data_IF_767304676396
#
_entry.id   IF_767304676396
#
_cell.length_a   1.000
_cell.length_b   1.000
_cell.length_c   1.000
_cell.angle_alpha   90.00
_cell.angle_beta   90.00
_cell.angle_gamma   90.00
#
_symmetry.space_group_name_H-M   'P 1'
#
loop_
_entity.id
_entity.type
_entity.pdbx_description
1 polymer ?
#
# COMPACT_ATOMS: atom_id res chain seq x y z
N UNK A 1 -19.46 7.20 12.67
CA UNK A 1 -19.49 5.90 13.10
C UNK A 1 -19.18 5.89 14.23
N UNK A 2 -19.85 4.90 15.79
CA UNK A 2 -19.59 4.75 16.97
C UNK A 2 -19.12 3.76 16.74
N UNK A 3 -18.16 3.13 17.89
CA UNK A 3 -16.84 1.85 18.38
C UNK A 3 -17.44 1.83 19.79
N UNK A 4 -17.84 0.53 20.18
CA UNK A 4 -18.36 0.49 21.51
C UNK A 4 -17.08 -0.60 21.93
N UNK A 5 -16.20 -1.05 22.85
CA UNK A 5 -15.45 -2.16 23.10
C UNK A 5 -16.49 -2.94 23.09
N UNK A 6 -15.65 -4.30 22.62
CA UNK A 6 -16.31 -5.61 22.28
C UNK A 6 -15.67 -6.71 23.27
N UNK A 7 -16.62 -7.60 22.90
CA UNK A 7 -15.86 -9.18 23.83
C UNK A 7 -14.68 -9.52 23.14
N UNK A 8 -14.41 -10.95 23.36
CA UNK A 8 -13.69 -11.04 22.65
C UNK A 8 -14.18 -11.77 20.82
N UNK A 9 -12.74 -11.40 20.41
CA UNK A 9 -12.95 -11.34 18.43
C UNK A 9 -12.84 -12.91 18.38
N UNK A 10 -13.57 -13.13 17.42
CA UNK A 10 -13.24 -14.83 17.10
C UNK A 10 -13.94 -15.30 15.98
N UNK A 11 -13.35 -16.28 14.95
CA UNK A 11 -14.00 -16.55 13.84
C UNK A 11 -12.85 -16.58 12.99
N UNK A 12 -13.12 -16.78 11.41
CA UNK A 12 -12.26 -16.66 10.36
C UNK A 12 -12.91 -15.47 9.32
N UNK A 13 -12.09 -14.80 9.31
CA UNK A 13 -12.08 -13.89 8.00
C UNK A 13 -11.27 -13.95 6.84
N UNK A 14 -11.45 -13.33 5.42
CA UNK A 14 -10.79 -12.70 4.89
C UNK A 14 -10.71 -11.30 5.00
N UNK A 15 -9.61 -10.57 4.75
CA UNK A 15 -9.54 -9.23 4.18
C UNK A 15 -9.62 -8.61 2.45
N UNK A 16 -9.92 -7.59 2.04
CA UNK A 16 -9.54 -7.35 0.61
C UNK A 16 -8.17 -7.68 0.20
N UNK A 17 -8.26 -8.13 -1.10
CA UNK A 17 -6.68 -7.87 -1.70
C UNK A 17 -5.76 -6.96 -1.34
N UNK A 18 -4.57 -7.12 -1.52
CA UNK A 18 -3.46 -6.08 -1.96
C UNK A 18 -3.62 -5.44 -2.76
N UNK A 19 -3.28 -4.25 -2.34
CA UNK A 19 -3.88 -2.82 -2.96
C UNK A 19 -2.56 -2.86 -3.95
N UNK A 20 -1.50 -3.29 -3.69
CA UNK A 20 -0.59 -2.70 -4.59
C UNK A 20 -0.08 -3.69 -5.49
N UNK A 21 -0.94 -4.67 -5.24
CA UNK A 21 -0.41 -6.26 -6.22
C UNK A 21 -1.89 -5.91 -7.31
N UNK A 22 -3.05 -5.34 -7.08
CA UNK A 22 -3.84 -4.92 -7.55
C UNK A 22 -4.04 -4.30 -8.66
N UNK A 23 -3.32 -3.02 -8.37
CA UNK A 23 -2.94 -1.85 -9.26
C UNK A 23 -2.09 -2.43 -10.22
N UNK A 24 -1.02 -3.32 -10.11
CA UNK A 24 -0.05 -3.90 -11.30
C UNK A 24 -0.66 -5.02 -11.96
N UNK A 25 -1.60 -5.64 -11.20
CA UNK A 25 -2.30 -6.62 -11.85
C UNK A 25 -2.85 -6.31 -13.21
N UNK A 26 -3.86 -4.75 -13.14
CA UNK A 26 -4.29 -3.98 -14.08
C UNK A 26 -3.45 -3.66 -15.22
N UNK A 27 -2.50 -2.58 -14.74
CA UNK A 27 -1.40 -2.41 -15.27
C UNK A 27 -0.43 -2.82 -16.14
N UNK A 28 -0.13 -4.35 -15.47
CA UNK A 28 0.82 -5.11 -16.27
C UNK A 28 -0.17 -6.13 -17.44
N UNK A 29 -1.56 -6.65 -17.06
CA UNK A 29 -2.15 -7.28 -17.48
C UNK A 29 -3.15 -6.53 -19.07
N UNK A 30 -3.03 -5.06 -18.79
CA UNK A 30 -3.02 -4.25 -19.84
C UNK A 30 -1.98 -4.31 -21.20
N UNK A 31 -0.75 -4.15 -20.44
CA UNK A 31 0.47 -4.05 -21.14
C UNK A 31 0.71 -5.43 -21.93
N UNK A 32 0.67 -6.12 -21.36
CA UNK A 32 0.57 -8.08 -21.73
C UNK A 32 -0.04 -8.37 -23.18
N UNK A 33 0.18 -9.36 -23.62
CA UNK A 33 -0.36 -9.95 -24.70
C UNK A 33 -1.12 -11.12 -24.26
N UNK A 34 -2.52 -10.88 -24.58
CA UNK A 34 -3.71 -11.64 -24.17
C UNK A 34 -4.24 -11.43 -22.92
N UNK A 35 -5.26 -12.34 -22.44
CA UNK A 35 -6.61 -12.13 -21.24
C UNK A 35 -6.12 -12.53 -20.10
N UNK A 36 -5.92 -11.56 -19.22
CA UNK A 36 -5.08 -11.95 -17.69
C UNK A 36 -6.46 -11.83 -16.78
N UNK A 37 -7.24 -12.77 -16.14
CA UNK A 37 -7.58 -13.28 -15.03
C UNK A 37 -6.93 -12.55 -13.41
N UNK A 38 -7.45 -11.66 -12.95
CA UNK A 38 -7.47 -11.42 -11.82
C UNK A 38 -8.32 -11.60 -10.75
N UNK A 39 -8.30 -12.42 -9.69
CA UNK A 39 -8.93 -12.94 -8.88
C UNK A 39 -8.49 -12.33 -7.47
N UNK A 40 -9.32 -11.95 -6.40
CA UNK A 40 -9.04 -11.52 -5.13
C UNK A 40 -8.94 -9.78 -5.32
N UNK A 41 -9.03 -9.31 -6.33
CA UNK A 41 -8.85 -7.86 -6.67
C UNK A 41 -9.19 -6.96 -5.82
N UNK A 42 -8.57 -6.16 -5.15
CA UNK A 42 -9.78 -4.81 -4.62
C UNK A 42 -10.05 -4.12 -4.83
N UNK A 43 -11.93 -4.19 -5.15
CA UNK A 43 -12.11 -3.04 -5.72
C UNK A 43 -12.70 -1.82 -4.82
N UNK A 44 -11.15 -1.30 -4.43
CA UNK A 44 -10.81 0.21 -3.20
C UNK A 44 -10.95 1.12 -4.53
N UNK A 45 -11.25 2.38 -4.36
CA UNK A 45 -11.72 3.52 -4.98
C UNK A 45 -10.38 3.68 -5.72
N UNK A 46 -8.82 3.51 -5.11
CA UNK A 46 -7.71 3.75 -5.94
C UNK A 46 -7.43 2.72 -7.20
N UNK A 47 -7.98 1.74 -7.07
CA UNK A 47 -7.63 0.67 -7.98
C UNK A 47 -8.57 0.69 -9.23
N UNK A 48 -9.92 1.03 -8.68
CA UNK A 48 -10.35 1.53 -9.75
C UNK A 48 -10.61 2.61 -10.48
N UNK A 49 -10.28 3.51 -10.16
CA UNK A 49 -9.48 4.66 -10.52
C UNK A 49 -8.32 4.69 -11.76
N UNK A 50 -7.56 3.32 -11.92
CA UNK A 50 -6.31 2.42 -12.31
C UNK A 50 -7.13 1.99 -13.91
N UNK A 51 -8.15 1.22 -13.32
CA UNK A 51 -8.90 0.52 -13.94
C UNK A 51 -9.82 1.70 -15.62
N UNK A 52 -10.10 2.54 -14.84
CA UNK A 52 -10.92 3.70 -15.47
C UNK A 52 -9.56 4.61 -16.76
N UNK A 53 -8.88 4.69 -16.34
CA UNK A 53 -7.12 5.35 -16.35
C UNK A 53 -7.19 4.32 -18.08
N UNK A 54 -6.97 2.73 -17.69
CA UNK A 54 -6.47 1.99 -18.75
C UNK A 54 -7.68 1.63 -19.73
N UNK A 55 -8.92 2.00 -19.16
CA UNK A 55 -10.24 1.82 -19.99
C UNK A 55 -10.31 3.10 -21.00
N UNK A 56 -9.65 4.08 -20.86
CA UNK A 56 -9.82 5.60 -21.61
C UNK A 56 -8.83 5.36 -22.45
N UNK A 57 -8.01 4.12 -22.39
CA UNK A 57 -6.65 4.04 -23.07
C UNK A 57 -6.91 3.06 -24.06
N UNK A 58 -8.04 2.61 -24.04
CA UNK A 58 -8.37 2.00 -24.96
C UNK A 58 -8.56 0.00 -24.39
N UNK A 59 -8.54 -0.09 -23.03
CA UNK A 59 -7.84 -1.22 -22.25
C UNK A 59 -9.15 -1.97 -22.50
N UNK A 60 -9.92 -2.91 -22.68
CA UNK A 60 -10.75 -3.44 -22.49
C UNK A 60 -10.53 -4.19 -21.25
N UNK A 61 -11.67 -4.20 -19.73
CA UNK A 61 -11.46 -4.23 -18.99
C UNK A 61 -12.99 -4.81 -17.80
N UNK A 62 -13.31 -5.80 -18.38
CA UNK A 62 -14.18 -6.84 -17.33
C UNK A 62 -14.40 -6.91 -15.80
N UNK A 63 -15.22 -6.71 -15.40
CA UNK A 63 -15.60 -6.39 -13.81
C UNK A 63 -16.58 -7.60 -13.34
N UNK A 64 -16.10 -8.65 -12.75
CA UNK A 64 -17.26 -9.58 -11.90
C UNK A 64 -17.85 -9.58 -10.81
N UNK A 65 -17.76 -10.08 -10.11
CA UNK A 65 -18.33 -10.50 -8.62
C UNK A 65 -16.91 -11.03 -7.94
N UNK A 66 -16.36 -12.03 -9.21
CA UNK A 66 -15.09 -12.76 -8.45
C UNK A 66 -14.10 -12.49 -9.06
N UNK A 67 -14.10 -11.70 -10.53
CA UNK A 67 -12.82 -11.58 -10.74
C UNK A 67 -12.51 -10.13 -11.81
N UNK A 68 -11.51 -9.84 -11.95
CA UNK A 68 -11.31 -8.28 -13.14
C UNK A 68 -10.67 -9.60 -13.94
N UNK A 69 -10.88 -9.03 -15.30
CA UNK A 69 -10.70 -9.56 -16.93
C UNK A 69 -9.82 -8.07 -17.27
N UNK A 70 -8.95 -8.52 -17.79
CA UNK A 70 -8.12 -7.34 -18.67
C UNK A 70 -7.61 -8.02 -20.09
N UNK A 71 -8.10 -7.78 -21.27
CA UNK A 71 -7.86 -7.89 -22.53
C UNK A 71 -6.55 -7.21 -22.72
N UNK A 72 -5.43 -7.29 -22.96
CA UNK A 72 -4.21 -6.89 -22.61
C UNK A 72 -3.79 -6.10 -24.26
N UNK A 73 -3.34 -5.27 -24.33
CA UNK A 73 -3.04 -4.36 -25.80
C UNK A 73 -1.56 -4.56 -25.80
N UNK A 74 -0.47 -5.17 -25.60
CA UNK A 74 0.28 -5.40 -25.73
C UNK A 74 1.69 -4.10 -25.04
N UNK A 75 2.86 -3.61 -25.25
CA UNK A 75 3.07 -2.64 -24.69
C UNK A 75 3.25 -1.40 -25.67
N UNK A 76 2.69 -1.51 -26.66
CA UNK A 76 2.63 -0.60 -27.61
C UNK A 76 1.65 -0.37 -28.08
N UNK A 77 0.35 -1.18 -27.59
CA UNK A 77 -1.13 -0.90 -27.78
C UNK A 77 -2.05 0.21 -27.17
N UNK A 78 -1.65 0.94 -26.40
CA UNK A 78 -2.50 1.81 -25.63
C UNK A 78 -2.56 2.82 -26.40
N UNK A 79 -3.96 3.69 -26.52
CA UNK A 79 -4.94 4.44 -27.16
C UNK A 79 -4.52 6.12 -26.76
N UNK A 80 -4.59 6.92 -27.07
CA UNK A 80 -4.69 8.38 -26.83
C UNK A 80 -6.12 8.59 -26.19
N UNK A 81 -5.83 9.28 -24.60
CA UNK A 81 -7.08 9.65 -24.10
C UNK A 81 -7.80 10.41 -24.66
N UNK A 82 -9.00 10.77 -25.28
CA UNK A 82 -9.84 11.64 -25.24
C UNK A 82 -9.98 12.87 -24.39
N UNK A 83 -9.36 12.79 -22.94
CA UNK A 83 -9.46 13.66 -21.90
C UNK A 83 -8.54 13.08 -20.92
N UNK A 84 -8.38 14.24 -20.09
CA UNK A 84 -7.23 14.30 -19.10
C UNK A 84 -7.57 12.56 -18.11
N UNK A 85 -6.35 12.11 -18.14
CA UNK A 85 -6.75 10.84 -16.96
C UNK A 85 -7.18 10.93 -15.15
N UNK A 86 -7.61 11.19 -14.87
CA UNK A 86 -8.67 10.82 -13.13
C UNK A 86 -7.92 9.98 -12.46
N UNK A 87 -7.05 10.10 -11.73
CA UNK A 87 -6.31 9.10 -10.98
C UNK A 87 -6.34 9.15 -9.71
N UNK A 88 -7.82 10.21 -9.14
CA UNK A 88 -8.18 9.80 -8.19
C UNK A 88 -7.29 10.54 -6.55
N UNK A 89 -7.61 10.08 -5.88
CA UNK A 89 -6.17 10.65 -4.46
C UNK A 89 -5.23 9.54 -4.69
N UNK A 90 -4.96 8.31 -5.34
CA UNK A 90 -4.03 7.34 -5.89
C UNK A 90 -2.99 8.31 -6.16
N UNK A 91 -1.94 7.88 -4.96
CA UNK A 91 -0.12 8.13 -5.76
C UNK A 91 0.44 7.07 -6.39
N UNK A 92 -0.17 5.37 -5.92
CA UNK A 92 -0.08 4.75 -6.42
C UNK A 92 -0.42 4.73 -8.50
N UNK A 93 -1.43 5.07 -8.78
CA UNK A 93 -1.90 5.06 -9.89
C UNK A 93 -0.80 6.25 -10.67
N UNK A 94 -0.93 7.33 -10.22
CA UNK A 94 -0.04 8.43 -10.42
C UNK A 94 1.34 8.11 -10.68
N UNK A 95 1.96 7.81 -9.76
CA UNK A 95 3.27 7.63 -10.04
C UNK A 95 4.31 6.06 -10.52
N UNK A 96 2.84 5.32 -11.08
CA UNK A 96 3.44 4.41 -11.95
C UNK A 96 2.76 4.73 -13.18
N UNK A 97 1.88 5.19 -14.06
CA UNK A 97 1.54 5.42 -14.79
C UNK A 97 2.14 6.50 -15.37
N UNK A 98 3.30 7.35 -14.44
CA UNK A 98 4.26 7.80 -15.16
C UNK A 98 5.42 7.03 -16.36
N UNK A 99 5.83 6.23 -15.07
CA UNK A 99 6.91 5.04 -15.94
C UNK A 99 5.91 4.94 -17.48
N UNK A 100 4.46 3.82 -17.42
CA UNK A 100 4.14 3.76 -18.77
C UNK A 100 3.98 4.52 -19.45
N UNK A 101 3.68 5.60 -19.14
CA UNK A 101 3.01 6.76 -19.98
C UNK A 101 4.46 7.71 -20.98
N UNK A 102 5.32 7.12 -20.06
CA UNK A 102 6.54 8.06 -20.28
C UNK A 102 6.97 7.08 -21.94
N UNK A 103 7.00 6.07 -22.09
CA UNK A 103 7.32 5.24 -23.49
C UNK A 103 6.28 5.01 -24.36
N UNK A 104 5.01 5.91 -24.01
CA UNK A 104 3.86 5.84 -25.24
C UNK A 104 4.42 6.75 -26.27
N UNK A 105 3.49 6.81 -27.53
CA UNK A 105 4.11 7.87 -28.87
C UNK A 105 2.77 8.69 -28.58
N UNK A 106 2.41 9.42 -27.48
CA UNK A 106 1.19 10.20 -27.76
C UNK A 106 1.34 11.07 -26.28
N UNK A 107 0.42 12.75 -26.74
CA UNK A 107 0.90 13.11 -25.29
C UNK A 107 -0.49 12.77 -24.40
N UNK A 108 0.08 12.77 -23.27
CA UNK A 108 -1.35 12.69 -22.18
C UNK A 108 -1.27 13.67 -20.59
N UNK A 109 -2.27 14.03 -20.31
CA UNK A 109 -2.32 14.75 -19.17
C UNK A 109 -3.04 13.78 -17.94
N UNK A 110 -2.57 13.76 -17.00
CA UNK A 110 -3.41 13.22 -16.00
C UNK A 110 -3.39 14.24 -14.45
N UNK A 111 -4.23 14.09 -13.58
CA UNK A 111 -4.41 14.75 -12.70
C UNK A 111 -5.27 13.73 -11.62
N UNK A 112 -5.87 14.58 -10.13
CA UNK A 112 -6.75 13.78 -9.69
C UNK A 112 -7.54 14.61 -8.06
N UNK A 113 -7.69 14.47 -7.42
CA UNK A 113 -8.44 15.09 -6.73
C UNK A 113 -7.75 16.03 -5.96
N UNK A 114 -8.19 17.08 -4.97
CA UNK A 114 -7.06 18.18 -3.96
C UNK A 114 -6.04 17.60 -3.47
N UNK A 115 -6.18 16.66 -3.26
CA UNK A 115 -4.91 15.86 -2.17
C UNK A 115 -3.75 15.42 -3.20
N UNK A 116 -4.13 14.40 -4.31
CA UNK A 116 -3.09 14.09 -5.19
C UNK A 116 -2.03 15.47 -5.38
N UNK A 117 -3.09 16.59 -5.67
CA UNK A 117 -2.50 17.72 -6.63
C UNK A 117 -1.64 18.46 -5.25
N UNK A 118 -1.28 18.26 -4.13
CA UNK A 118 -0.51 18.44 -3.37
C UNK A 118 0.69 17.53 -2.93
N UNK A 119 0.84 16.48 -3.94
CA UNK A 119 1.96 15.35 -3.30
C UNK A 119 2.67 15.58 -4.50
N UNK A 120 4.13 15.95 -3.60
CA UNK A 120 5.22 15.98 -4.47
C UNK A 120 5.32 14.41 -5.36
N UNK A 121 5.27 14.95 -6.92
CA UNK A 121 5.85 13.90 -8.26
C UNK A 121 7.10 14.56 -8.55
N UNK A 122 8.12 15.46 -7.97
CA UNK A 122 9.39 15.82 -8.81
C UNK A 122 10.49 14.47 -8.77
N UNK A 123 10.45 13.61 -7.38
CA UNK A 123 11.19 12.50 -7.34
C UNK A 123 10.99 10.89 -8.48
N UNK A 124 9.76 11.73 -8.85
CA UNK A 124 9.53 10.38 -9.80
C UNK A 124 10.01 11.29 -11.07
N UNK A 125 9.15 12.49 -11.71
CA UNK A 125 9.76 12.87 -12.71
C UNK A 125 11.54 13.18 -12.96
N UNK A 126 11.85 13.28 -12.22
CA UNK A 126 13.93 13.48 -12.06
C UNK A 126 14.02 12.43 -13.05
N UNK A 127 14.19 10.91 -12.56
CA UNK A 127 14.74 9.47 -13.27
C UNK A 127 14.48 9.61 -14.65
N UNK A 128 12.99 9.96 -14.18
CA UNK A 128 12.02 9.61 -15.86
C UNK A 128 12.72 10.09 -17.09
N UNK A 129 13.02 12.02 -16.42
CA UNK A 129 13.69 12.71 -17.34
C UNK A 129 15.28 12.38 -17.49
N UNK A 130 15.94 11.41 -16.77
CA UNK A 130 17.53 11.23 -17.07
C UNK A 130 17.41 9.57 -17.81
N UNK A 131 16.09 9.00 -18.25
CA UNK A 131 15.74 8.27 -18.52
C UNK A 131 15.33 9.10 -20.11
N UNK A 132 15.21 10.52 -20.35
CA UNK A 132 14.98 10.84 -21.73
C UNK A 132 13.76 11.28 -22.05
N UNK A 133 12.73 11.19 -21.06
CA UNK A 133 11.31 11.77 -20.92
C UNK A 133 10.59 13.15 -20.93
N UNK A 134 10.11 13.13 -21.49
CA UNK A 134 9.21 14.99 -21.71
C UNK A 134 8.24 14.84 -20.43
N UNK A 135 8.12 15.26 -19.29
CA UNK A 135 7.36 15.25 -18.35
C UNK A 135 7.11 17.02 -17.67
N UNK A 136 5.96 17.52 -17.83
CA UNK A 136 6.02 18.82 -17.14
C UNK A 136 5.01 18.54 -16.07
N UNK A 137 5.12 19.26 -14.83
CA UNK A 137 4.30 19.33 -14.09
C UNK A 137 3.67 20.97 -13.37
N UNK A 138 3.10 21.30 -12.95
CA UNK A 138 2.85 22.26 -12.12
C UNK A 138 4.01 22.32 -10.80
N UNK A 139 4.42 23.29 -11.03
CA UNK A 139 5.57 24.21 -10.37
C UNK A 139 6.52 23.03 -10.51
N UNK A 140 6.92 22.45 -11.55
CA UNK A 140 7.58 21.56 -11.72
C UNK A 140 8.02 20.47 -10.71
N UNK A 141 6.82 20.12 -10.06
CA UNK A 141 6.65 19.07 -8.91
C UNK A 141 5.45 18.72 -8.21
N UNK A 142 4.24 18.91 -8.85
CA UNK A 142 3.04 18.65 -8.74
C UNK A 142 1.89 18.48 -10.01
N UNK A 143 0.90 17.60 -10.09
CA UNK A 143 0.00 17.46 -10.57
C UNK A 143 -1.07 18.57 -11.12
N UNK A 144 -1.44 19.01 -12.49
CA UNK A 144 -1.29 18.05 -13.34
C UNK A 144 -0.14 17.80 -13.66
N UNK A 145 0.27 16.59 -14.60
CA UNK A 145 1.48 15.89 -15.27
C UNK A 145 0.99 16.12 -16.67
N UNK A 146 1.68 16.47 -17.86
CA UNK A 146 1.75 15.99 -18.92
C UNK A 146 2.83 15.28 -19.21
N UNK A 147 2.79 14.65 -19.61
CA UNK A 147 4.32 13.50 -20.20
C UNK A 147 3.88 13.87 -22.27
N UNK A 148 4.90 13.75 -22.44
CA UNK A 148 5.21 13.95 -24.60
C UNK A 148 5.64 12.47 -25.00
N UNK A 149 5.55 12.63 -26.18
CA UNK A 149 6.29 11.26 -26.84
C UNK A 149 7.71 11.46 -26.99
N UNK A 150 8.18 10.56 -26.03
CA UNK A 150 10.11 10.64 -25.91
C UNK A 150 10.15 9.18 -26.31
N UNK A 151 11.76 9.25 -26.54
CA UNK A 151 12.79 7.64 -26.84
C UNK A 151 13.44 7.63 -24.99
N UNK A 152 12.79 6.87 -24.87
CA UNK A 152 13.79 6.24 -23.48
C UNK A 152 14.66 5.50 -24.00
N UNK A 153 16.03 5.96 -22.82
CA UNK A 153 17.42 4.76 -22.54
C UNK A 153 17.16 4.38 -21.22
N UNK A 154 18.00 3.51 -21.15
CA UNK A 154 18.50 2.55 -19.87
C UNK A 154 19.16 3.31 -18.96
N UNK A 155 19.09 3.46 -17.74
CA UNK A 155 20.05 4.38 -17.10
C UNK A 155 20.68 3.34 -15.42
N UNK A 156 21.63 3.45 -14.85
CA UNK A 156 21.61 3.45 -13.69
C UNK A 156 21.22 4.33 -12.38
N UNK A 157 20.40 4.30 -12.18
CA UNK A 157 19.36 5.06 -10.71
C UNK A 157 19.89 4.67 -9.48
N UNK A 158 20.76 5.34 -8.23
CA UNK A 158 20.62 5.39 -7.27
C UNK A 158 19.77 6.04 -6.38
N UNK A 159 18.44 5.27 -5.89
CA UNK A 159 17.49 5.37 -5.00
C UNK A 159 17.62 6.31 -3.96
N UNK A 160 17.24 7.85 -3.95
CA UNK A 160 17.86 8.58 -2.44
C UNK A 160 17.20 8.10 -1.37
N UNK A 161 15.88 7.37 -1.33
CA UNK A 161 15.24 6.67 -0.30
C UNK A 161 14.55 5.79 -0.74
N UNK A 162 14.24 4.45 0.06
CA UNK A 162 13.82 2.83 0.10
C UNK A 162 12.65 3.61 -0.49
N UNK A 163 11.88 3.52 -1.73
CA UNK A 163 10.42 3.83 -2.24
C UNK A 163 10.02 2.69 -3.60
N UNK A 164 9.17 1.82 -3.43
CA UNK A 164 8.49 1.14 -4.36
C UNK A 164 8.21 1.53 -5.06
N UNK A 165 6.89 2.88 -4.83
CA UNK A 165 6.70 3.44 -6.14
C UNK A 165 7.66 4.11 -6.80
N UNK A 166 8.72 4.53 -6.36
CA UNK A 166 9.88 5.31 -7.44
C UNK A 166 10.46 4.23 -8.34
N UNK A 167 11.25 3.15 -7.60
CA UNK A 167 11.76 2.13 -8.12
C UNK A 167 10.76 1.36 -9.14
N UNK A 168 9.24 1.23 -8.73
CA UNK A 168 8.66 0.66 -10.57
C UNK A 168 8.52 1.87 -11.32
N UNK A 169 8.42 2.74 -10.91
CA UNK A 169 8.18 4.01 -11.93
C UNK A 169 9.12 3.33 -12.99
N UNK A 170 10.45 3.50 -12.46
CA UNK A 170 11.65 3.50 -13.21
C UNK A 170 11.92 2.25 -13.89
N UNK A 171 10.88 1.59 -12.94
CA UNK A 171 11.25 -0.16 -13.85
C UNK A 171 10.29 -0.29 -15.12
N UNK A 172 9.14 0.32 -15.28
CA UNK A 172 7.73 0.37 -15.75
C UNK A 172 8.07 1.23 -17.35
N UNK A 173 8.55 1.99 -17.07
CA UNK A 173 9.75 3.51 -17.78
C UNK A 173 11.08 2.49 -18.62
N UNK A 174 11.51 1.69 -18.06
CA UNK A 174 12.51 0.76 -18.32
C UNK A 174 12.40 -0.30 -19.49
N UNK A 175 10.78 -0.99 -19.60
CA UNK A 175 9.95 -1.72 -20.41
C UNK A 175 10.30 -1.31 -21.82
N UNK A 176 10.34 0.26 -21.71
CA UNK A 176 10.29 0.85 -23.33
C UNK A 176 11.93 1.38 -23.48
N UNK A 177 12.87 1.30 -22.84
CA UNK A 177 13.68 1.71 -22.97
C UNK A 177 14.90 1.20 -23.45
N UNK A 178 15.79 1.88 -24.71
CA UNK A 178 16.48 1.08 -25.34
C UNK A 178 17.32 1.07 -24.06
N UNK A 179 18.16 -0.02 -23.79
CA UNK A 179 18.82 -0.91 -23.36
C UNK A 179 18.80 -0.81 -21.78
N UNK A 180 19.85 -1.71 -21.07
CA UNK A 180 19.21 -1.96 -19.83
C UNK A 180 19.26 -1.01 -18.62
N UNK A 181 17.99 -0.92 -17.72
CA UNK A 181 17.69 -0.27 -16.56
C UNK A 181 18.40 -0.53 -15.53
N UNK A 182 19.21 -0.11 -14.43
CA UNK A 182 19.63 -0.63 -13.03
C UNK A 182 18.93 0.11 -11.97
N UNK A 183 18.47 -0.37 -11.52
CA UNK A 183 17.93 0.57 -10.06
C UNK A 183 18.87 0.34 -8.78
N UNK A 184 19.17 0.69 -7.90
CA UNK A 184 19.82 0.56 -6.51
C UNK A 184 18.89 1.38 -5.79
N UNK A 185 18.41 0.56 -4.85
CA UNK A 185 17.52 0.78 -2.99
C UNK A 185 19.37 1.08 -2.23
N UNK A 186 18.76 2.08 -1.53
CA UNK A 186 19.39 1.77 -0.23
C UNK A 186 19.15 1.02 0.61
N UNK A 187 18.07 0.87 1.02
CA UNK A 187 17.56 -0.79 1.79
C UNK A 187 16.53 -1.03 1.06
N UNK A 188 15.73 -2.45 1.12
CA UNK A 188 15.25 -3.03 0.05
C UNK A 188 13.10 -2.83 0.27
N UNK A 189 12.99 -2.67 -0.70
CA UNK A 189 11.50 -2.20 -0.42
C UNK A 189 10.29 -2.89 -1.47
N UNK A 190 9.71 -2.96 -1.13
CA UNK A 190 8.40 -4.14 -2.05
C UNK A 190 8.71 -4.13 -3.42
N UNK A 191 9.16 -5.85 -3.80
CA UNK A 191 9.22 -6.29 -4.98
C UNK A 191 8.09 -6.90 -5.85
N UNK A 192 7.22 -6.38 -5.35
CA UNK A 192 5.94 -6.62 -6.65
C UNK A 192 6.02 -6.77 -7.47
N UNK A 193 6.36 -5.96 -8.46
CA UNK A 193 7.10 -4.94 -9.75
C UNK A 193 8.02 -6.26 -10.16
N UNK A 194 8.96 -6.84 -9.79
CA UNK A 194 9.75 -7.41 -9.44
C UNK A 194 9.27 -8.82 -9.95
N UNK A 195 8.40 -9.20 -9.11
CA UNK A 195 8.12 -10.57 -8.79
C UNK A 195 7.27 -10.74 -10.24
N UNK A 196 6.12 -9.66 -10.27
CA UNK A 196 5.03 -9.66 -11.49
C UNK A 196 5.99 -9.86 -12.86
N UNK A 197 6.77 -8.84 -13.32
CA UNK A 197 7.64 -8.64 -14.21
C UNK A 197 7.90 -10.49 -14.57
N UNK A 198 8.87 -10.88 -13.71
CA UNK A 198 9.09 -12.21 -13.70
C UNK A 198 8.21 -13.65 -14.46
N UNK A 199 6.98 -13.23 -13.40
CA UNK A 199 5.64 -14.33 -14.11
C UNK A 199 5.08 -13.55 -15.62
N UNK A 200 4.98 -12.47 -16.16
CA UNK A 200 4.96 -12.47 -16.95
C UNK A 200 6.14 -12.60 -18.33
N UNK A 201 7.30 -12.71 -17.87
CA UNK A 201 8.29 -13.43 -18.92
C UNK A 201 9.53 -12.35 -19.16
N UNK A 202 9.60 -11.04 -18.28
CA UNK A 202 10.23 -10.08 -18.32
C UNK A 202 12.14 -10.89 -17.51
N UNK A 203 12.96 -10.29 -18.08
CA UNK A 203 14.31 -10.42 -17.65
C UNK A 203 14.52 -9.86 -16.75
N UNK A 204 14.55 -9.76 -15.81
CA UNK A 204 14.97 -9.00 -14.37
C UNK A 204 15.52 -9.92 -13.37
N UNK A 205 16.97 -9.16 -12.72
CA UNK A 205 17.69 -10.03 -11.92
C UNK A 205 17.55 -8.76 -10.66
N UNK A 206 17.73 -9.65 -9.26
CA UNK A 206 18.08 -8.90 -8.16
C UNK A 206 19.49 -9.05 -7.73
N UNK A 207 20.25 -8.82 -7.77
CA UNK A 207 21.26 -9.11 -6.32
C UNK A 207 21.84 -7.91 -5.31
N UNK A 208 20.93 -8.29 -4.07
CA UNK A 208 21.04 -7.49 -3.20
C UNK A 208 20.24 -6.50 -3.49
N UNK A 209 20.78 -5.02 -3.25
CA UNK A 209 20.25 -4.07 -3.37
C UNK A 209 19.84 -3.57 -5.06
N UNK A 210 20.61 -4.12 -5.56
CA UNK A 210 20.36 -3.80 -6.90
C UNK A 210 19.31 -4.37 -7.90
N UNK A 211 18.54 -4.07 -9.31
CA UNK A 211 17.84 -4.43 -9.35
C UNK A 211 18.06 -4.15 -11.28
N UNK A 212 18.23 -5.26 -12.12
CA UNK A 212 18.49 -5.22 -13.18
C UNK A 212 17.35 -5.44 -14.01
N UNK A 213 16.91 -4.70 -15.14
CA UNK A 213 15.78 -5.18 -16.52
C UNK A 213 16.64 -5.04 -17.34
N UNK A 214 16.45 -6.10 -18.66
CA UNK A 214 16.72 -6.20 -19.78
C UNK A 214 15.07 -5.54 -20.47
N UNK A 215 15.06 -4.80 -21.35
CA UNK A 215 13.62 -4.17 -21.90
C UNK A 215 13.16 -6.25 -22.72
N UNK A 216 11.83 -6.11 -22.54
CA UNK A 216 11.32 -7.65 -23.11
C UNK A 216 11.06 -6.95 -24.56
N UNK A 217 10.69 -7.56 -25.45
CA UNK A 217 9.81 -7.58 -27.09
C UNK A 217 8.55 -7.75 -26.65
N UNK A 218 7.97 -8.58 -25.32
CA UNK A 218 6.28 -8.31 -24.90
C UNK A 218 6.31 -8.91 -23.88
N UNK A 219 5.10 -8.91 -23.25
CA UNK A 219 4.58 -9.26 -21.85
C UNK A 219 3.56 -10.53 -22.62
N UNK A 220 3.79 -11.41 -21.58
CA UNK A 220 3.19 -12.63 -21.61
C UNK A 220 1.91 -12.71 -20.69
N UNK A 221 0.54 -12.72 -21.11
CA UNK A 221 -0.27 -13.01 -20.10
C UNK A 221 -0.57 -13.95 -19.13
N UNK A 222 -0.47 -13.84 -17.69
CA UNK A 222 -0.95 -14.64 -17.17
C UNK A 222 -2.24 -14.57 -16.16
N UNK A 223 -2.51 -15.54 -15.52
CA UNK A 223 -3.39 -15.44 -14.39
C UNK A 223 -3.02 -14.98 -12.86
N UNK A 224 -3.56 -14.12 -12.71
CA UNK A 224 -2.84 -13.40 -11.00
C UNK A 224 -4.54 -13.49 -9.92
N UNK A 225 -3.38 -14.38 -8.86
CA UNK A 225 -4.16 -14.55 -7.47
C UNK A 225 -4.22 -13.19 -6.87
N UNK A 226 -4.57 -12.25 -6.19
CA UNK A 226 -3.87 -11.61 -5.47
C UNK A 226 -4.69 -11.66 -3.82
N UNK A 227 -3.20 -12.08 -3.00
CA UNK A 227 -3.57 -12.63 -1.66
C UNK A 227 -4.39 -11.58 -0.98
N UNK A 228 -4.78 -11.58 -0.11
CA UNK A 228 -5.07 -10.65 1.06
C UNK A 228 -4.18 -9.75 1.54
N UNK A 229 -4.23 -8.32 1.59
CA UNK A 229 -3.41 -7.26 1.90
C UNK A 229 -2.74 -7.37 3.44
N UNK A 230 -2.09 -7.18 3.85
CA UNK A 230 -1.12 -7.62 5.14
C UNK A 230 -1.49 -6.32 5.91
N UNK A 231 -1.12 -5.38 5.03
CA UNK A 231 -2.42 -4.06 5.76
C UNK A 231 -3.26 -4.02 6.34
N UNK A 232 -4.28 -4.79 5.66
CA UNK A 232 -5.80 -4.79 6.14
C UNK A 232 -5.76 -5.64 7.15
N UNK A 233 -5.03 -6.70 7.10
CA UNK A 233 -4.96 -7.96 8.40
C UNK A 233 -4.11 -6.78 9.35
N UNK A 234 -3.48 -6.18 9.39
CA UNK A 234 -2.73 -5.41 10.36
C UNK A 234 -3.43 -5.21 11.33
N UNK A 235 -4.80 -4.79 11.11
CA UNK A 235 -5.91 -3.95 12.11
C UNK A 235 -6.43 -4.95 12.66
N UNK A 236 -6.64 -6.17 12.10
CA UNK A 236 -7.56 -7.08 13.07
C UNK A 236 -6.43 -8.14 13.64
N UNK A 237 -4.99 -8.01 13.36
CA UNK A 237 -4.28 -8.73 14.20
C UNK A 237 -3.75 -8.04 15.28
N UNK A 238 -3.66 -6.34 15.27
CA UNK A 238 -3.75 -5.45 16.33
C UNK A 238 -5.12 -6.08 17.35
N UNK A 239 -6.41 -5.88 16.87
CA UNK A 239 -7.89 -6.19 17.30
C UNK A 239 -7.47 -7.39 18.14
N UNK A 240 -7.18 -8.51 17.39
CA UNK A 240 -7.05 -9.75 18.08
C UNK A 240 -5.82 -9.88 18.96
N UNK A 241 -5.23 -9.32 19.34
CA UNK A 241 -3.75 -8.77 19.78
C UNK A 241 -4.38 -8.43 21.11
N UNK A 242 -5.10 -7.40 21.20
CA UNK A 242 -5.30 -6.23 22.39
C UNK A 242 -6.24 -6.52 22.99
N UNK A 243 -7.71 -6.99 22.21
CA UNK A 243 -9.03 -7.23 22.82
C UNK A 243 -8.60 -8.74 23.86
N UNK A 244 -8.93 -8.38 24.74
CA UNK A 244 -9.17 -9.56 25.80
C UNK A 244 -9.65 -10.94 25.32
N UNK A 245 -9.15 -12.59 25.53
CA UNK A 245 -9.66 -13.62 25.60
C UNK A 245 -10.55 -13.58 23.70
N UNK A 246 -9.45 -12.97 23.06
CA UNK A 246 -9.51 -13.29 21.00
C UNK A 246 -8.49 -14.23 20.61
N UNK A 247 -9.42 -14.96 19.66
CA UNK A 247 -8.64 -15.77 18.87
C UNK A 247 -9.45 -15.44 17.04
N UNK A 248 -8.61 -15.35 16.67
CA UNK A 248 -9.09 -14.71 15.14
C UNK A 248 -7.80 -15.17 14.23
N UNK A 249 -8.55 -15.90 12.96
CA UNK A 249 -7.84 -16.34 12.14
C UNK A 249 -8.14 -15.47 10.68
N UNK A 250 -7.11 -15.04 9.80
CA UNK A 250 -7.05 -14.26 8.52
C UNK A 250 -6.45 -15.21 7.68
N UNK A 251 -7.93 -15.37 6.76
CA UNK A 251 -7.55 -16.08 5.64
C UNK A 251 -6.74 -15.71 4.24
N UNK A 252 -5.74 -16.54 3.58
CA UNK A 252 -4.91 -16.03 2.86
C UNK A 252 -4.37 -15.30 2.69
N UNK A 253 -3.69 -14.68 3.58
CA UNK A 253 -2.81 -13.13 3.54
C UNK A 253 -1.61 -13.06 3.01
N UNK A 254 -1.06 -12.49 2.77
CA UNK A 254 -0.09 -12.23 1.87
C UNK A 254 1.43 -11.60 2.03
N UNK A 255 2.36 -13.03 2.81
CA UNK A 255 3.17 -12.62 3.61
C UNK A 255 4.53 -12.55 2.92
N UNK A 256 4.86 -12.35 1.60
CA UNK A 256 5.76 -11.34 1.21
C UNK A 256 7.06 -10.52 1.99
N UNK A 257 8.14 -11.21 2.44
CA UNK A 257 9.35 -10.50 3.38
C UNK A 257 9.42 -9.14 3.06
N UNK A 258 8.94 -8.17 2.10
CA UNK A 258 9.45 -7.32 1.72
C UNK A 258 7.93 -6.38 2.53
N UNK A 259 7.22 -6.99 3.05
CA UNK A 259 5.87 -6.47 3.45
C UNK A 259 5.57 -7.14 4.84
N UNK A 260 6.50 -8.06 5.47
CA UNK A 260 5.98 -8.59 6.87
C UNK A 260 6.77 -8.03 8.15
N UNK A 261 7.39 -6.93 7.89
CA UNK A 261 7.74 -6.07 9.10
C UNK A 261 6.30 -6.19 9.99
N UNK A 262 5.50 -6.19 10.02
CA UNK A 262 4.34 -5.65 11.19
C UNK A 262 4.16 -6.98 12.26
N UNK A 263 4.22 -8.48 11.14
CA UNK A 263 4.78 -9.80 12.17
C UNK A 263 5.54 -9.70 12.92
N UNK A 264 6.88 -9.61 11.94
CA UNK A 264 8.20 -9.42 13.00
C UNK A 264 7.93 -8.54 14.39
N UNK A 265 7.63 -6.60 14.03
CA UNK A 265 7.42 -6.23 15.19
C UNK A 265 6.31 -6.63 16.14
N UNK A 266 5.30 -6.99 15.39
CA UNK A 266 3.62 -7.48 16.36
C UNK A 266 4.52 -8.64 17.51
N UNK A 267 5.26 -9.87 16.88
CA UNK A 267 6.09 -10.62 17.31
C UNK A 267 6.94 -10.26 18.72
N UNK A 268 8.24 -9.49 18.46
CA UNK A 268 9.14 -8.94 19.04
C UNK A 268 8.24 -8.19 20.55
N UNK A 269 6.62 -7.53 19.79
CA UNK A 269 6.10 -6.68 21.46
C UNK A 269 5.81 -8.30 22.32
N UNK A 270 5.65 -9.13 21.82
CA UNK A 270 4.92 -10.57 22.31
C UNK A 270 3.77 -10.73 22.06
N UNK A 271 3.07 -10.81 20.86
CA UNK A 271 1.60 -11.33 20.32
C UNK A 271 2.37 -12.64 19.84
N UNK A 272 1.14 -13.56 19.95
CA UNK A 272 1.13 -14.54 19.54
C UNK A 272 0.07 -14.82 18.08
N UNK A 273 1.37 -14.65 17.60
CA UNK A 273 0.67 -14.82 15.67
C UNK A 273 1.48 -16.08 15.14
N UNK A 274 0.86 -17.11 14.45
CA UNK A 274 0.95 -18.23 13.89
C UNK A 274 0.43 -18.52 12.44
N UNK A 275 1.74 -18.76 12.01
CA UNK A 275 1.19 -18.97 10.64
C UNK A 275 0.67 -20.59 10.14
N UNK A 276 -0.28 -20.38 9.21
CA UNK A 276 -0.51 -22.20 8.83
C UNK A 276 -0.92 -22.02 7.35
N UNK A 277 -1.20 -23.33 6.54
CA UNK A 277 -1.29 -23.21 5.08
C UNK A 277 -0.78 -22.23 4.17
N UNK A 278 0.84 -22.15 4.29
CA UNK A 278 1.50 -21.69 3.71
C UNK A 278 1.74 -21.98 1.97
N UNK A 279 1.68 -21.08 1.42
CA UNK A 279 1.59 -21.67 -0.63
C UNK A 279 2.55 -20.47 -0.81
N UNK A 280 3.49 -21.07 -1.35
CA UNK A 280 4.40 -20.09 -2.30
C UNK A 280 4.15 -20.04 -3.99
N UNK A 281 3.42 -18.99 -4.10
CA UNK A 281 2.76 -18.84 -5.37
C UNK A 281 3.82 -17.63 -6.15
N UNK A 282 3.27 -16.81 -7.44
CA UNK A 282 4.07 -15.24 -7.34
C UNK A 282 4.15 -14.89 -6.39
N UNK A 283 2.94 -14.30 -5.42
CA UNK A 283 2.93 -14.06 -4.14
C UNK A 283 3.03 -14.52 -3.10
N UNK A 284 3.95 -14.69 -2.42
CA UNK A 284 3.80 -15.95 -1.30
C UNK A 284 2.82 -15.60 -0.25
N UNK A 285 1.42 -16.74 0.35
CA UNK A 285 -0.07 -16.16 1.19
C UNK A 285 0.35 -17.53 2.47
N UNK A 286 -0.22 -17.04 3.12
CA UNK A 286 -0.65 -17.93 4.22
C UNK A 286 -1.88 -17.83 5.20
N UNK A 287 -2.58 -18.32 6.04
CA UNK A 287 -3.53 -17.90 7.23
C UNK A 287 -2.49 -17.54 8.34
N UNK A 288 -3.16 -16.44 8.91
CA UNK A 288 -2.76 -15.74 10.09
C UNK A 288 -3.84 -15.78 11.35
N UNK A 289 -3.32 -16.38 12.59
CA UNK A 289 -4.18 -17.04 13.74
C UNK A 289 -3.39 -15.92 14.65
N UNK A 290 -4.06 -14.98 15.73
CA UNK A 290 -3.86 -14.16 16.11
C UNK A 290 -4.34 -14.37 17.57
N UNK A 291 -4.07 -14.23 18.82
CA UNK A 291 -4.39 -14.82 20.03
C UNK A 291 -4.05 -13.22 21.01
N UNK A 292 -5.15 -13.15 21.92
CA UNK A 292 -4.82 -11.93 22.72
C UNK A 292 -4.00 -12.38 23.53
N UNK A 293 -2.90 -11.14 23.92
CA UNK A 293 -1.54 -11.28 23.87
C UNK A 293 -1.13 -10.20 25.33
N UNK A 294 -0.45 -10.38 26.59
CA UNK A 294 0.13 -9.25 26.96
C UNK A 294 1.17 -8.63 25.96
N UNK A 295 0.98 -7.19 25.40
CA UNK A 295 2.05 -6.86 25.30
C UNK A 295 3.17 -6.47 25.61
N UNK A 296 4.57 -5.81 25.33
CA UNK A 296 5.89 -4.87 25.63
C UNK A 296 6.11 -4.16 24.38
N UNK A 297 6.54 -3.04 25.15
CA UNK A 297 7.46 -2.05 24.25
C UNK A 297 8.07 -2.46 23.68
N UNK A 298 8.76 -1.67 22.12
CA UNK A 298 9.94 -2.29 21.27
C UNK A 298 10.46 -0.78 20.64
N UNK A 299 12.12 -1.05 20.15
CA UNK A 299 12.54 -0.32 19.25
C UNK A 299 11.71 -0.31 18.05
N UNK A 300 11.65 0.63 17.28
CA UNK A 300 11.45 0.22 15.71
C UNK A 300 12.17 1.62 14.56
N UNK A 301 12.76 1.11 13.94
CA UNK A 301 13.62 1.91 13.30
C UNK A 301 14.52 1.05 12.66
N UNK A 302 15.44 2.12 10.96
CA UNK A 302 16.15 1.54 10.11
C UNK A 302 15.31 0.51 9.55
N UNK A 303 16.09 -0.59 8.72
CA UNK A 303 15.94 -1.31 7.77
C UNK A 303 14.38 -1.91 7.74
N UNK A 304 13.48 -2.44 8.97
CA UNK A 304 12.61 -2.70 9.07
C UNK A 304 11.64 -1.90 8.34
N UNK A 305 11.39 -0.06 8.46
CA UNK A 305 10.70 0.84 8.20
C UNK A 305 10.34 0.52 6.52
N UNK A 306 11.00 0.37 5.56
CA UNK A 306 9.86 0.43 4.08
C UNK A 306 8.93 -1.22 4.09
N UNK A 307 9.16 -2.12 5.40
CA UNK A 307 8.66 -3.45 5.55
C UNK A 307 6.99 -3.65 5.80
N UNK A 308 7.01 -2.11 6.86
CA UNK A 308 5.76 -1.67 7.75
C UNK A 308 5.61 -0.62 7.76
N UNK A 309 5.93 0.36 6.85
CA UNK A 309 5.58 2.18 7.05
C UNK A 309 4.18 2.52 7.18
N UNK A 310 3.02 1.37 6.33
CA UNK A 310 1.83 1.78 5.70
C UNK A 310 1.38 1.38 7.43
N UNK A 311 1.37 0.38 8.14
CA UNK A 311 0.94 -0.64 9.53
C UNK A 311 1.27 0.20 10.42
N UNK A 312 2.60 1.41 10.45
CA UNK A 312 2.69 1.81 11.77
C UNK A 312 1.73 2.78 12.70
N UNK A 313 0.72 3.48 12.15
CA UNK A 313 -0.21 3.87 12.81
C UNK A 313 -1.32 2.68 13.74
N UNK A 314 -1.10 1.73 13.09
CA UNK A 314 -1.90 0.48 13.76
C UNK A 314 -0.92 -0.15 15.06
N UNK A 315 -0.01 -0.40 14.48
CA UNK A 315 1.27 -0.89 15.49
C UNK A 315 1.35 0.35 16.46
N UNK A 316 0.91 2.00 16.31
CA UNK A 316 1.22 2.46 17.53
C UNK A 316 -0.07 2.57 18.60
N UNK A 317 -1.09 2.03 18.00
CA UNK A 317 -2.38 2.06 18.69
C UNK A 317 -2.03 0.40 19.47
N UNK A 318 -1.45 -1.16 19.02
CA UNK A 318 -0.67 -1.45 19.81
C UNK A 318 0.69 -1.17 21.39
N UNK A 319 0.65 -0.58 20.60
CA UNK A 319 1.75 0.27 21.94
C UNK A 319 1.31 0.46 22.69
N UNK A 320 0.06 1.68 22.55
CA UNK A 320 -1.02 2.33 23.80
C UNK A 320 -1.43 0.86 24.60
N UNK A 321 -1.27 -0.28 24.47
CA UNK A 321 -1.91 -1.11 25.24
C UNK A 321 -0.73 -1.85 25.77
N UNK A 322 0.70 -1.49 25.06
CA UNK A 322 1.64 -2.27 25.81
C UNK A 322 2.74 -1.87 27.14
N UNK A 323 2.86 -3.15 27.63
CA UNK A 323 3.67 -2.27 29.23
C UNK A 323 5.13 -1.85 28.51
N UNK A 324 5.22 -0.27 29.01
CA UNK A 324 6.94 -0.18 28.69
C UNK A 324 6.67 1.01 27.80
N UNK A 325 7.73 1.37 26.85
CA UNK A 325 7.71 2.51 26.17
C UNK A 325 7.88 1.83 24.79
N UNK A 326 7.67 2.43 23.43
CA UNK A 326 7.84 2.03 22.37
C UNK A 326 8.09 2.88 21.27
N UNK A 327 9.14 2.91 20.84
CA UNK A 327 9.89 4.02 20.13
C UNK A 327 9.90 4.17 18.76
N UNK A 328 9.53 4.62 17.83
CA UNK A 328 9.09 4.93 15.92
C UNK A 328 9.93 5.73 15.94
N UNK A 329 11.19 5.54 14.51
CA UNK A 329 12.30 6.31 14.41
C UNK A 329 11.90 6.05 13.06
N UNK A 330 13.00 6.96 12.45
CA UNK A 330 13.00 6.84 10.53
C UNK A 330 12.10 6.94 9.84
N UNK A 331 10.77 6.96 10.07
CA UNK A 331 9.79 7.27 9.53
C UNK A 331 8.58 8.17 9.13
N UNK A 332 9.77 9.36 8.81
CA UNK A 332 9.38 10.90 8.19
C UNK A 332 8.65 10.35 7.00
N UNK A 333 8.95 9.74 5.89
CA UNK A 333 7.14 9.45 5.34
C UNK A 333 6.07 9.51 5.41
N UNK A 334 6.04 9.05 6.65
CA UNK A 334 4.54 9.39 7.25
C UNK A 334 4.13 10.47 6.90
N UNK A 335 4.76 11.81 7.29
CA UNK A 335 4.65 12.93 7.19
C UNK A 335 4.02 13.45 5.55
N UNK A 336 4.23 12.62 4.36
CA UNK A 336 3.86 12.72 3.29
C UNK A 336 3.05 11.76 2.30
N UNK A 337 1.99 11.10 3.47
CA UNK A 337 1.18 10.13 2.97
C UNK A 337 0.01 11.04 2.59
N UNK A 338 -0.91 10.33 2.43
CA UNK A 338 -2.60 11.01 2.50
C UNK A 338 -2.86 12.10 3.73
N UNK A 339 -2.15 11.85 4.77
CA UNK A 339 -2.39 12.75 5.79
C UNK A 339 -0.95 12.76 6.51
N UNK A 340 -0.21 13.84 7.35
CA UNK A 340 0.99 14.01 8.29
C UNK A 340 0.21 12.84 9.35
N UNK A 341 0.56 11.41 9.32
CA UNK A 341 0.10 10.26 9.90
C UNK A 341 0.90 10.36 11.22
N UNK A 342 1.79 10.75 11.43
CA UNK A 342 2.31 10.94 12.77
C UNK A 342 2.12 12.05 13.51
N UNK A 343 1.83 13.33 13.02
CA UNK A 343 1.08 14.46 14.03
C UNK A 343 -0.64 14.06 14.12
N UNK A 344 -1.22 13.21 13.22
CA UNK A 344 -2.61 12.70 13.57
C UNK A 344 -2.79 11.85 14.49
N UNK A 345 -1.67 10.51 14.69
CA UNK A 345 -1.95 9.51 15.84
C UNK A 345 -1.22 9.87 16.89
N UNK A 346 -0.38 11.24 17.17
CA UNK A 346 -0.02 11.74 18.49
C UNK A 346 -0.78 12.30 18.70
N UNK A 347 -2.07 13.50 18.17
CA UNK A 347 -3.88 13.85 18.28
C UNK A 347 -4.42 12.90 18.81
N UNK A 348 -4.33 11.94 18.08
CA UNK A 348 -5.62 11.24 18.22
C UNK A 348 -5.36 10.29 19.68
N UNK A 349 -4.11 9.51 19.76
CA UNK A 349 -3.58 8.82 21.07
C UNK A 349 -3.86 9.74 22.32
N UNK A 350 -3.30 11.14 22.31
CA UNK A 350 -3.56 11.81 23.15
C UNK A 350 -4.82 12.22 23.93
N UNK A 351 -6.06 12.12 22.71
CA UNK A 351 -7.52 12.62 23.07
C UNK A 351 -7.98 11.41 24.03
N UNK A 352 -7.01 9.82 23.60
CA UNK A 352 -7.53 8.82 24.10
C UNK A 352 -7.43 8.56 25.72
N UNK A 353 -5.52 9.60 25.86
CA UNK A 353 -5.47 9.39 27.66
C UNK A 353 -4.25 8.70 27.62
N UNK A 354 -3.36 8.83 26.04
CA UNK A 354 -2.18 7.80 26.05
C UNK A 354 -1.07 9.01 25.82
N UNK A 355 -0.17 8.54 26.73
CA UNK A 355 0.99 9.33 26.51
C UNK A 355 2.34 9.42 25.37
N UNK A 356 1.66 9.83 24.61
CA UNK A 356 2.40 9.64 23.29
C UNK A 356 3.06 11.34 22.95
N UNK A 357 4.46 11.45 22.28
CA UNK A 357 5.48 12.33 22.00
C UNK A 357 5.58 11.89 20.66
N UNK A 358 5.20 13.33 19.64
CA UNK A 358 6.12 13.03 18.77
C UNK A 358 7.29 13.82 18.48
N UNK A 359 8.02 13.00 17.47
CA UNK A 359 9.27 13.42 17.12
C UNK A 359 9.60 13.69 16.08
N UNK A 360 10.63 14.28 15.12
CA UNK A 360 11.37 14.64 13.84
C UNK A 360 10.89 13.13 13.15
N UNK A 361 11.10 12.36 13.42
CA UNK A 361 11.11 11.40 11.98
C UNK A 361 9.88 10.17 13.06
N UNK A 362 9.31 10.48 13.62
CA UNK A 362 8.61 9.00 14.18
C UNK A 362 7.51 9.96 15.46
N UNK A 363 7.66 8.90 16.45
CA UNK A 363 7.22 9.02 17.74
C UNK A 363 7.16 8.26 19.06
N UNK A 364 7.02 8.51 19.98
CA UNK A 364 7.44 7.40 21.24
C UNK A 364 5.83 7.54 22.24
N UNK A 365 5.42 5.97 22.33
CA UNK A 365 4.24 5.76 22.68
C UNK A 365 4.57 5.01 24.26
N UNK A 366 4.14 6.15 25.36
CA UNK A 366 4.44 5.28 26.90
C UNK A 366 3.31 4.79 26.96
N UNK A 367 3.52 3.44 27.11
CA UNK A 367 2.16 2.17 27.25
C UNK A 367 1.99 1.94 28.82
N UNK A 368 0.70 0.93 29.00
CA UNK A 368 0.46 0.86 30.21
C UNK A 368 -0.83 1.85 30.50
N UNK A 369 -1.65 2.90 29.68
CA UNK A 369 -2.56 3.55 30.40
C UNK A 369 -3.60 2.67 29.75
N UNK A 370 -4.52 2.94 30.28
CA UNK A 370 -5.97 2.28 30.12
C UNK A 370 -6.46 3.37 28.93
N UNK A 371 -6.65 3.39 27.62
CA UNK A 371 -7.42 4.08 26.72
C UNK A 371 -8.82 4.10 27.28
N UNK A 372 -8.79 6.15 26.76
CA UNK A 372 -10.33 5.98 26.77
C UNK A 372 -11.33 6.25 25.57
N UNK A 373 -11.94 6.34 25.42
CA UNK A 373 -13.19 6.58 24.24
C UNK A 373 -13.36 8.23 24.22
N UNK A 374 -13.40 8.24 22.68
CA UNK A 374 -13.41 9.93 22.24
C UNK A 374 -13.69 10.33 20.79
N UNK A 375 -13.67 11.05 20.70
CA UNK A 375 -14.04 11.41 19.39
C UNK A 375 -13.36 11.87 18.93
N UNK A 376 -12.99 11.12 17.84
CA UNK A 376 -11.79 11.07 17.04
C UNK A 376 -11.94 11.63 15.49
N UNK A 377 -11.04 12.32 14.77
CA UNK A 377 -10.59 12.81 13.78
C UNK A 377 -10.01 11.95 12.52
N UNK A 378 -10.49 12.02 11.57
CA UNK A 378 -9.96 10.75 10.71
C UNK A 378 -8.59 11.44 9.17
N UNK A 379 -8.71 12.31 9.59
CA UNK A 379 -7.66 13.89 8.78
C UNK A 379 -7.93 12.80 7.12
N UNK A 380 -9.09 12.85 6.72
CA UNK A 380 -9.56 11.71 5.88
C UNK A 380 -8.56 11.12 4.97
N UNK A 381 -7.70 9.86 6.25
CA UNK A 381 -7.24 8.81 6.04
C UNK A 381 -7.16 7.72 6.43
N UNK A 382 -7.75 7.04 5.77
CA UNK A 382 -8.14 5.30 5.78
C UNK A 382 -7.74 4.89 6.85
N UNK A 383 -6.34 4.89 7.00
CA UNK A 383 -5.33 4.18 8.12
C UNK A 383 -5.46 4.88 9.50
N UNK A 384 -5.43 6.10 9.38
CA UNK A 384 -6.15 6.51 10.80
C UNK A 384 -7.70 6.63 11.18
N UNK A 385 -8.22 5.89 10.04
CA UNK A 385 -9.84 5.93 10.76
C UNK A 385 -9.59 4.14 11.03
N UNK A 386 -8.93 3.54 10.60
CA UNK A 386 -9.37 2.11 10.77
C UNK A 386 -8.19 1.89 12.38
N UNK A 387 -7.62 3.40 12.09
CA UNK A 387 -6.20 2.45 13.69
C UNK A 387 -7.50 3.04 14.88
N UNK A 388 -7.86 4.05 14.81
CA UNK A 388 -9.03 4.54 16.04
C UNK A 388 -9.68 3.70 16.07
N UNK A 389 -10.69 2.62 15.15
CA UNK A 389 -11.53 2.11 15.46
C UNK A 389 -10.87 1.01 15.90
N UNK A 390 -9.93 0.56 15.96
CA UNK A 390 -9.36 -0.46 16.51
C UNK A 390 -8.78 -0.18 17.51
N UNK A 391 -8.38 0.77 18.06
CA UNK A 391 -8.65 1.26 20.00
C UNK A 391 -9.73 1.30 20.56
N UNK A 392 -10.80 1.94 19.59
CA UNK A 392 -12.37 2.32 20.40
C UNK A 392 -12.44 0.76 20.94
N UNK A 393 -12.55 -0.45 19.94
CA UNK A 393 -12.82 -1.56 20.07
C UNK A 393 -12.09 -2.03 22.02
N UNK A 394 -11.01 -1.63 22.38
CA UNK A 394 -10.38 -2.24 23.60
C UNK A 394 -10.35 -0.85 24.72
N UNK A 395 -10.97 0.45 24.09
CA UNK A 395 -10.71 1.69 24.99
C UNK A 395 -11.85 1.05 25.79
N UNK A 396 -11.68 1.84 27.33
CA UNK A 396 -12.97 1.97 27.83
C UNK A 396 -14.05 3.50 27.66
N UNK A 397 -15.13 2.62 27.28
CA UNK A 397 -15.84 3.77 26.63
C UNK A 397 -16.01 4.07 25.58
N UNK A 398 -17.44 4.66 25.28
CA UNK A 398 -17.66 4.42 23.74
C UNK A 398 -16.92 5.62 22.85
N UNK A 399 -16.29 4.88 21.64
CA UNK A 399 -15.56 6.18 20.41
C UNK A 399 -16.82 6.46 20.06
N UNK A 400 -16.32 7.73 19.08
CA UNK A 400 -16.67 8.43 17.88
C UNK A 400 -16.09 8.50 16.89
N UNK A 401 -15.93 8.08 15.56
CA UNK A 401 -14.87 8.12 14.09
C UNK A 401 -15.72 9.29 13.23
N UNK A 402 -15.26 10.56 13.11
CA UNK A 402 -15.57 11.58 12.12
C UNK A 402 -15.46 10.85 10.44
N UNK A 403 -15.99 11.00 9.40
CA UNK A 403 -15.81 10.56 7.97
C UNK A 403 -15.61 8.99 7.94
N UNK A 404 -16.09 8.02 8.36
CA UNK A 404 -16.08 6.27 8.48
C UNK A 404 -15.90 5.96 7.16
N UNK A 405 -16.42 7.02 6.12
CA UNK A 405 -16.41 6.49 4.78
C UNK A 405 -15.30 6.50 4.13
N UNK A 406 -14.07 7.53 4.61
CA UNK A 406 -12.63 6.84 3.92
C UNK A 406 -11.90 5.80 3.67
N UNK A 407 -12.48 4.83 4.87
CA UNK A 407 -11.79 3.18 5.16
C UNK A 407 -12.22 2.57 3.09
N UNK A 408 -13.13 3.00 2.47
CA UNK A 408 -13.60 2.43 1.36
C UNK A 408 -12.14 2.71 0.10
N UNK A 409 -10.99 3.46 0.88
CA UNK A 409 -10.17 3.72 -0.42
C UNK A 409 -9.34 2.55 -0.28
N UNK A 410 -9.04 1.29 0.86
CA UNK A 410 -8.51 0.25 0.97
C UNK A 410 -9.33 -0.77 1.71
N UNK A 411 -10.26 -0.24 2.19
CA UNK A 411 -11.44 -1.71 3.10
C UNK A 411 -12.74 -1.28 3.04
N UNK A 412 -13.94 -1.26 1.76
CA UNK A 412 -14.87 -0.77 2.02
C UNK A 412 -15.76 -1.47 2.74
N UNK A 413 -15.49 -2.70 3.52
CA UNK A 413 -16.19 -3.62 4.32
C UNK A 413 -15.97 -3.81 5.83
N UNK A 414 -14.89 -2.57 6.13
CA UNK A 414 -14.10 -2.51 7.55
C UNK A 414 -14.91 -2.49 8.90
N UNK A 415 -15.76 -1.48 8.76
CA UNK A 415 -16.67 -1.73 9.53
C UNK A 415 -17.83 -2.48 10.17
N UNK A 416 -18.37 -3.64 8.98
CA UNK A 416 -18.99 -4.39 8.80
C UNK A 416 -18.38 -5.33 9.28
N UNK A 417 -17.13 -5.67 8.98
CA UNK A 417 -16.26 -7.11 9.33
C UNK A 417 -15.83 -6.78 10.86
N UNK A 418 -15.37 -5.49 11.22
CA UNK A 418 -15.36 -5.16 12.84
C UNK A 418 -17.07 -5.84 13.81
N UNK A 419 -18.46 -5.48 13.10
CA UNK A 419 -19.25 -5.99 13.79
C UNK A 419 -19.34 -7.20 13.81
N UNK A 420 -19.06 -7.99 12.73
CA UNK A 420 -19.83 -9.41 12.48
C UNK A 420 -18.68 -10.33 13.72
N UNK A 421 -17.01 -9.74 13.55
CA UNK A 421 -16.34 -10.34 14.65
C UNK A 421 -16.95 -9.99 16.27
N UNK A 422 -17.48 -8.71 16.72
CA UNK A 422 -18.14 -8.57 17.99
C UNK A 422 -19.22 -8.82 18.16
N UNK A 423 -19.67 -9.67 17.22
CA UNK A 423 -21.24 -10.35 18.15
C UNK A 423 -20.89 -12.30 18.24
#
# INVERSE_FOLDING_TARGET
MQIQPCGPLRGEITVPGDKSISHRAVMLGALANGTTHITGFLMGEDCLSTIDCFRKMGVEINITDDEVIVEGVGLHGLEAPSEALYTGNSGTTTRLLCGILAGQPFTVTMSGDPSIQKRPMGRVMKPLREMGASIEGKNDNFCPLTLFPSELHGIEYRLPVASAQLKSAILLAGLYAEGQTTVIEPAPSRDHTERMFRALGVEIETNGSTITLDPPEDLHAVDIAVPGDISSAAFFLVAGTIVPGSELTIKNVGVNPTRTGVLDVLRDMGADITESNFRDEAEPMCDLTVKYSKLHGVEIGGAIIPRLIDELPVIAVAAAFAEGETVIRDAQELKVKESNRIAAMVAELTKAGVDVEETDDGMIVHGGAKPHGASFETYKDHRIAMSLAVLGLAAEGASRIDKPEVVAISYPDFFNTLERLGD
#
